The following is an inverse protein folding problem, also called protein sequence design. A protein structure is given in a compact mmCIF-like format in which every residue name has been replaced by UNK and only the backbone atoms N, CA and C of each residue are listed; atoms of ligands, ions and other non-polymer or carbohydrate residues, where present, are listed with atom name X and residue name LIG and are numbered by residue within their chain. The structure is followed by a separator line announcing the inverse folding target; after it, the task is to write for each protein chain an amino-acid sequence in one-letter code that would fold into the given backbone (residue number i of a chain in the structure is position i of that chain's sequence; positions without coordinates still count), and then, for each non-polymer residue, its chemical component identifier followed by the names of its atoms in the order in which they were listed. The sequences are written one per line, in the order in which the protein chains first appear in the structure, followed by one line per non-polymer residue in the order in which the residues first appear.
data_IF_885825556895
#
_entry.id   IF_885825556895
#
_cell.length_a   1.000
_cell.length_b   1.000
_cell.length_c   1.000
_cell.angle_alpha   90.00
_cell.angle_beta   90.00
_cell.angle_gamma   90.00
#
_symmetry.space_group_name_H-M   'P 1'
#
loop_
_entity.id
_entity.type
_entity.pdbx_description
1 polymer ?
#
# COMPACT_ATOMS: atom_id res chain seq x y z
N UNK A 1 -1.71 7.70 18.65
CA UNK A 1 -0.84 8.22 19.24
C UNK A 1 0.62 7.84 18.33
N UNK A 2 0.90 6.42 18.97
CA UNK A 2 1.98 5.73 18.55
C UNK A 2 2.49 5.84 16.82
N UNK A 3 1.34 5.78 15.76
CA UNK A 3 1.83 6.34 14.75
C UNK A 3 2.50 7.57 13.96
N UNK A 4 1.70 8.62 15.09
CA UNK A 4 1.90 9.86 14.90
C UNK A 4 3.59 10.01 15.29
N UNK A 5 3.75 9.46 16.71
CA UNK A 5 5.41 9.09 17.17
C UNK A 5 6.32 8.59 16.18
N UNK A 6 5.54 7.37 15.68
CA UNK A 6 6.52 7.00 14.23
C UNK A 6 6.97 7.60 13.08
N UNK A 7 5.97 8.57 12.84
CA UNK A 7 5.83 9.28 11.29
C UNK A 7 6.92 10.71 11.71
N UNK A 8 7.59 11.18 12.76
CA UNK A 8 8.01 11.93 13.69
C UNK A 8 9.48 11.13 13.85
N UNK A 9 9.82 9.97 14.37
CA UNK A 9 10.88 9.25 14.40
C UNK A 9 11.57 8.99 12.72
N UNK A 10 10.69 8.35 11.86
CA UNK A 10 10.83 8.24 10.64
C UNK A 10 11.16 9.86 9.89
N UNK A 11 10.71 10.47 9.94
CA UNK A 11 11.49 11.84 9.40
C UNK A 11 12.38 12.56 10.17
N UNK A 12 12.88 12.37 11.59
CA UNK A 12 14.12 12.74 11.72
C UNK A 12 15.11 11.51 11.34
N UNK A 13 14.67 10.24 11.34
CA UNK A 13 16.20 9.36 10.57
C UNK A 13 16.06 9.83 9.51
N UNK A 14 15.17 10.15 8.46
CA UNK A 14 15.20 9.90 6.92
C UNK A 14 16.21 11.44 6.66
N UNK A 15 15.73 12.92 7.48
CA UNK A 15 16.53 13.85 7.70
C UNK A 15 18.11 13.53 8.04
N UNK A 16 18.16 13.02 8.76
CA UNK A 16 19.46 13.00 9.37
C UNK A 16 20.35 11.92 8.70
N UNK A 17 19.92 10.78 8.72
CA UNK A 17 20.86 9.56 8.47
C UNK A 17 20.39 8.94 6.89
N UNK A 18 19.32 8.73 6.18
CA UNK A 18 19.22 7.91 5.22
C UNK A 18 18.87 8.93 4.52
N UNK A 19 18.93 10.43 4.23
CA UNK A 19 18.70 11.45 3.22
C UNK A 19 18.08 10.78 1.95
N UNK A 20 16.80 9.70 2.09
CA UNK A 20 16.18 9.67 0.88
C UNK A 20 15.25 11.07 -0.01
N UNK A 21 15.20 11.17 -1.32
CA UNK A 21 14.43 12.07 -1.99
C UNK A 21 12.77 11.47 -1.75
N UNK A 22 12.05 12.07 -1.14
CA UNK A 22 10.54 11.91 -1.24
C UNK A 22 10.09 12.84 -2.41
N UNK A 23 9.20 12.34 -2.99
CA UNK A 23 8.43 12.90 -4.02
C UNK A 23 7.05 13.28 -3.95
N UNK A 24 6.36 14.34 -3.93
CA UNK A 24 4.95 14.52 -4.05
C UNK A 24 4.09 14.66 -5.11
N UNK A 25 5.20 15.60 -6.15
CA UNK A 25 4.12 15.70 -7.01
C UNK A 25 4.20 14.56 -8.56
N UNK A 26 2.79 14.43 -8.30
CA UNK A 26 2.23 13.15 -9.23
C UNK A 26 2.64 13.46 -10.50
N UNK A 27 2.74 12.42 -11.45
CA UNK A 27 2.98 12.07 -12.88
C UNK A 27 1.97 11.78 -13.05
N UNK A 28 1.10 12.37 -14.14
CA UNK A 28 -0.37 11.31 -14.38
C UNK A 28 0.51 11.20 -16.33
N UNK A 29 0.39 10.53 -17.19
CA UNK A 29 0.78 10.17 -18.03
C UNK A 29 -0.69 10.23 -19.05
N UNK A 30 -0.75 11.60 -20.01
CA UNK A 30 -1.91 11.95 -20.55
C UNK A 30 -2.07 10.69 -21.92
N UNK A 31 -1.11 9.70 -21.94
CA UNK A 31 -1.37 8.77 -23.70
C UNK A 31 -2.15 7.41 -22.64
N UNK A 32 -1.78 7.60 -21.37
CA UNK A 32 -2.01 6.10 -20.68
C UNK A 32 -3.10 6.26 -19.40
N UNK A 33 -3.71 7.25 -20.08
CA UNK A 33 -5.64 7.16 -19.50
C UNK A 33 -5.93 6.27 -18.82
N UNK A 34 -6.42 4.89 -19.28
CA UNK A 34 -6.79 3.62 -18.61
C UNK A 34 -6.33 3.31 -17.74
N UNK A 35 -5.03 3.53 -17.59
CA UNK A 35 -4.47 3.38 -15.60
C UNK A 35 -5.05 3.63 -14.70
N UNK A 36 -5.25 5.94 -15.41
CA UNK A 36 -5.77 6.40 -14.12
C UNK A 36 -7.56 6.09 -14.25
N UNK A 37 -7.95 5.70 -15.30
CA UNK A 37 -9.45 5.17 -14.79
C UNK A 37 -9.30 4.18 -13.87
N UNK A 38 -8.32 3.14 -13.91
CA UNK A 38 -8.45 2.00 -12.96
C UNK A 38 -8.23 2.24 -11.98
N UNK A 39 -7.12 3.06 -11.39
CA UNK A 39 -7.15 3.46 -10.21
C UNK A 39 -8.10 4.43 -9.89
N UNK A 40 -8.53 5.59 -10.28
CA UNK A 40 -9.95 6.09 -9.96
C UNK A 40 -11.06 5.39 -9.70
N UNK A 41 -11.30 4.40 -10.80
CA UNK A 41 -12.55 3.79 -10.78
C UNK A 41 -12.52 2.65 -9.26
N UNK A 42 -11.35 2.30 -9.11
CA UNK A 42 -10.98 1.16 -8.29
C UNK A 42 -11.46 1.99 -6.91
N UNK A 43 -10.53 3.11 -6.26
CA UNK A 43 -10.84 3.83 -5.53
C UNK A 43 -12.14 4.79 -5.10
N UNK A 44 -13.31 5.07 -6.52
CA UNK A 44 -14.52 5.17 -6.05
C UNK A 44 -15.09 4.33 -5.72
N UNK A 45 -15.45 2.81 -6.36
CA UNK A 45 -15.68 1.39 -5.96
C UNK A 45 -15.73 1.51 -4.80
N UNK A 46 -14.39 1.15 -4.22
CA UNK A 46 -14.15 0.82 -2.81
C UNK A 46 -15.14 1.85 -1.64
N UNK A 47 -14.69 2.88 -2.02
CA UNK A 47 -15.53 4.66 -1.25
C UNK A 47 -17.00 4.51 -1.65
N UNK A 48 -17.49 4.29 -2.55
CA UNK A 48 -18.57 4.31 -3.05
C UNK A 48 -19.77 3.01 -2.38
N UNK A 49 -19.70 1.90 -3.00
CA UNK A 49 -19.60 0.68 -2.09
C UNK A 49 -19.86 0.38 -0.71
N UNK A 50 -18.68 1.67 -0.05
CA UNK A 50 -18.55 1.30 1.42
C UNK A 50 -19.54 2.05 2.47
N UNK A 51 -19.88 3.22 1.54
CA UNK A 51 -20.92 4.06 2.52
C UNK A 51 -22.39 3.86 2.17
N UNK A 52 -23.07 3.36 1.55
CA UNK A 52 -24.32 2.94 1.53
C UNK A 52 -24.67 2.17 3.09
N UNK A 53 -25.42 3.25 3.41
CA UNK A 53 -26.42 2.62 4.63
C UNK A 53 -25.68 2.41 6.45
N UNK A 54 -24.36 3.47 6.08
CA UNK A 54 -23.34 3.57 7.55
C UNK A 54 -23.91 4.87 8.39
N UNK A 55 -23.51 4.72 10.00
CA UNK A 55 -23.43 5.64 10.46
C UNK A 55 -22.17 7.02 10.22
N UNK A 56 -22.70 7.76 10.77
CA UNK A 56 -21.60 8.95 10.82
C UNK A 56 -20.46 8.72 11.90
N UNK A 57 -20.89 7.98 13.19
CA UNK A 57 -19.53 7.74 13.76
C UNK A 57 -18.60 6.60 13.07
N UNK A 58 -19.40 5.48 11.86
CA UNK A 58 -18.38 4.20 11.56
C UNK A 58 -17.44 5.29 10.32
N UNK A 59 -18.34 6.43 9.81
CA UNK A 59 -17.43 7.22 9.04
C UNK A 59 -16.36 7.93 9.60
N UNK A 60 -16.62 8.38 10.34
CA UNK A 60 -15.16 9.22 11.04
C UNK A 60 -14.05 8.11 11.74
N UNK A 61 -14.52 6.90 12.49
CA UNK A 61 -13.57 6.14 12.45
C UNK A 61 -12.65 5.73 11.35
N UNK A 62 -13.31 5.49 10.35
CA UNK A 62 -12.90 4.73 8.96
C UNK A 62 -11.76 6.08 8.71
N UNK A 63 -12.25 7.07 8.68
CA UNK A 63 -11.69 8.20 8.17
C UNK A 63 -10.24 8.54 8.71
N UNK A 64 -10.27 7.88 10.01
CA UNK A 64 -9.43 8.07 11.03
C UNK A 64 -8.15 6.94 11.05
N UNK A 65 -8.68 5.83 10.52
CA UNK A 65 -7.69 4.71 10.80
C UNK A 65 -7.23 5.13 8.99
N UNK A 66 -8.03 5.43 8.16
CA UNK A 66 -7.19 5.38 6.76
C UNK A 66 -6.26 6.48 6.98
N UNK A 67 -6.48 7.85 7.03
CA UNK A 67 -5.24 8.72 7.67
C UNK A 67 -4.03 8.27 8.54
N UNK A 68 -4.46 7.73 9.94
CA UNK A 68 -3.14 7.38 10.49
C UNK A 68 -2.43 6.17 10.35
N UNK A 69 -3.22 5.24 9.70
CA UNK A 69 -2.16 4.06 8.98
C UNK A 69 -1.78 4.43 7.80
N UNK A 70 -2.01 5.08 6.78
CA UNK A 70 -1.87 5.39 5.03
C UNK A 70 -0.14 6.06 5.57
N UNK A 71 -0.20 7.24 5.89
CA UNK A 71 0.62 8.18 6.00
C UNK A 71 2.10 7.51 6.57
N UNK A 72 1.50 7.16 7.63
CA UNK A 72 3.60 7.15 8.07
C UNK A 72 4.16 5.86 7.35
N UNK A 73 3.01 4.83 6.81
CA UNK A 73 3.43 3.47 6.45
C UNK A 73 4.10 3.93 5.41
N UNK A 74 3.50 4.07 3.95
CA UNK A 74 3.48 4.71 3.02
C UNK A 74 5.04 5.45 2.74
N UNK A 75 4.99 6.36 4.11
CA UNK A 75 6.37 7.67 4.13
C UNK A 75 7.58 6.30 4.55
N UNK A 76 7.49 5.03 5.53
CA UNK A 76 8.70 4.16 5.63
C UNK A 76 8.71 3.06 4.37
N UNK A 77 7.87 2.55 3.55
CA UNK A 77 7.65 1.28 2.69
C UNK A 77 7.71 1.67 1.01
N UNK A 78 7.20 3.08 0.85
CA UNK A 78 6.98 3.63 -0.68
C UNK A 78 8.08 4.62 -0.42
N UNK A 79 8.50 5.27 0.15
CA UNK A 79 9.22 6.71 0.39
C UNK A 79 10.50 6.06 0.41
N UNK A 80 11.10 5.70 1.48
CA UNK A 80 12.20 5.14 2.23
C UNK A 80 12.44 4.00 1.18
N UNK A 81 11.69 2.08 1.77
CA UNK A 81 12.36 1.35 1.53
C UNK A 81 12.68 0.94 0.11
N UNK A 82 11.45 1.73 -0.66
CA UNK A 82 11.15 1.08 -1.80
C UNK A 82 12.23 2.46 -2.83
N UNK A 83 12.37 3.39 -2.69
CA UNK A 83 13.29 4.66 -3.36
C UNK A 83 14.61 3.96 -2.76
N UNK A 84 15.40 3.29 -1.52
CA UNK A 84 16.73 2.75 -1.07
C UNK A 84 16.96 1.50 -2.46
N UNK A 85 15.79 0.87 -2.50
CA UNK A 85 15.80 -0.86 -2.85
C UNK A 85 15.77 -0.24 -4.47
N UNK A 86 15.33 0.93 -5.26
CA UNK A 86 15.53 0.92 -6.56
C UNK A 86 16.71 2.00 -6.60
N UNK A 87 17.62 2.76 -5.89
CA UNK A 87 18.95 3.31 -6.00
C UNK A 87 20.02 2.32 -5.90
N UNK A 88 20.08 0.95 -4.75
CA UNK A 88 20.87 0.54 -4.72
C UNK A 88 21.00 -1.08 -5.48
N UNK A 89 19.72 -1.37 -5.72
CA UNK A 89 20.00 -2.73 -6.59
C UNK A 89 20.50 -2.35 -7.79
N UNK A 90 21.07 -3.09 -8.38
CA UNK A 90 22.10 -3.00 -9.06
C UNK A 90 22.53 -4.04 -10.43
N UNK A 91 20.43 -4.08 -10.87
CA UNK A 91 20.17 -5.21 -11.70
C UNK A 91 20.68 -4.17 -13.15
N UNK A 92 21.27 -5.14 -14.23
CA UNK A 92 21.54 -4.13 -15.72
C UNK A 92 20.06 -3.87 -16.14
N UNK A 93 19.16 -4.77 -16.11
CA UNK A 93 17.73 -4.09 -17.05
C UNK A 93 16.36 -3.63 -15.85
N UNK A 94 16.25 -2.29 -16.09
CA UNK A 94 15.41 -1.83 -15.08
C UNK A 94 14.09 -2.60 -14.66
N UNK A 95 13.47 -2.96 -16.02
CA UNK A 95 12.25 -3.48 -15.50
C UNK A 95 12.59 -4.73 -14.13
N UNK A 96 13.64 -5.13 -14.58
CA UNK A 96 13.83 -6.44 -13.23
C UNK A 96 14.15 -5.47 -12.59
N UNK A 97 14.91 -4.62 -12.20
CA UNK A 97 15.16 -4.11 -10.70
C UNK A 97 13.79 -3.26 -10.26
N UNK A 98 13.05 -2.45 -11.24
CA UNK A 98 11.71 -2.29 -10.44
C UNK A 98 10.94 -3.59 -9.99
N UNK A 99 10.49 -4.32 -10.68
CA UNK A 99 9.71 -5.64 -10.01
C UNK A 99 10.44 -6.13 -9.12
N UNK A 100 11.75 -6.64 -9.12
CA UNK A 100 12.16 -7.37 -7.62
C UNK A 100 12.06 -6.22 -6.42
N UNK A 101 12.09 -4.96 -6.57
CA UNK A 101 12.51 -3.71 -5.25
C UNK A 101 10.63 -3.81 -5.13
N UNK A 102 9.65 -3.88 -6.06
CA UNK A 102 8.67 -3.90 -5.77
C UNK A 102 8.14 -5.00 -5.15
N UNK A 103 8.69 -6.46 -4.95
CA UNK A 103 8.57 -7.95 -4.52
C UNK A 103 9.07 -7.40 -3.41
N UNK A 104 10.19 -7.08 -3.31
CA UNK A 104 10.82 -7.09 -1.49
C UNK A 104 10.25 -6.20 -0.94
N UNK A 105 10.02 -4.69 -1.33
CA UNK A 105 9.28 -3.76 -0.51
C UNK A 105 7.95 -4.30 -0.15
N UNK A 106 7.11 -4.88 -0.64
CA UNK A 106 5.53 -5.85 0.05
C UNK A 106 5.88 -6.89 0.83
N UNK A 107 7.02 -7.43 0.23
CA UNK A 107 7.14 -8.79 1.43
C UNK A 107 7.69 -8.00 2.90
N UNK A 108 8.52 -7.24 2.66
CA UNK A 108 8.76 -6.20 4.16
C UNK A 108 7.70 -5.50 4.68
N UNK A 109 6.57 -4.84 3.99
CA UNK A 109 5.06 -4.16 4.35
C UNK A 109 4.55 -5.24 5.00
N UNK A 110 4.33 -6.49 4.13
CA UNK A 110 3.29 -7.93 5.02
C UNK A 110 4.29 -8.37 6.58
N UNK A 111 5.55 -8.26 6.23
CA UNK A 111 6.41 -8.49 7.54
C UNK A 111 6.03 -7.82 8.73
N UNK A 112 5.74 -6.96 8.31
CA UNK A 112 5.61 -5.45 9.48
C UNK A 112 4.62 -5.53 10.06
N UNK A 113 3.46 -6.26 9.47
CA UNK A 113 1.88 -6.60 10.53
C UNK A 113 2.40 -7.79 11.02
N UNK A 114 3.28 -8.48 11.05
CA UNK A 114 3.17 -9.66 12.25
C UNK A 114 3.50 -8.98 13.72
N UNK A 115 3.86 -7.66 13.84
CA UNK A 115 3.95 -6.97 15.32
C UNK A 115 2.19 -7.11 15.84
N UNK A 116 1.27 -7.03 14.83
CA UNK A 116 0.17 -7.16 15.32
C UNK A 116 -0.32 -8.70 16.13
N UNK A 117 0.51 -9.70 16.25
CA UNK A 117 0.37 -11.31 17.03
C UNK A 117 -0.13 -10.75 18.31
N UNK A 118 0.41 -10.03 18.78
CA UNK A 118 0.08 -9.55 20.40
C UNK A 118 -1.09 -9.18 20.50
N UNK A 119 -1.86 -8.79 19.81
CA UNK A 119 -3.10 -7.96 19.72
C UNK A 119 -4.42 -9.17 18.87
N UNK A 120 -3.95 -9.32 17.78
CA UNK A 120 -4.62 -9.69 16.95
C UNK A 120 -4.48 -11.76 16.86
N UNK A 121 -3.90 -12.01 17.87
CA UNK A 121 -3.42 -13.40 17.60
C UNK A 121 -2.62 -14.25 16.06
N UNK A 122 -2.16 -15.51 16.18
CA UNK A 122 -1.07 -15.87 14.94
C UNK A 122 -1.97 -15.72 13.98
N UNK A 123 -2.63 -16.92 14.06
CA UNK A 123 -3.78 -16.92 12.85
C UNK A 123 -4.72 -16.02 12.18
N UNK A 124 -4.97 -14.41 12.51
CA UNK A 124 -5.10 -13.39 12.29
C UNK A 124 -4.30 -12.68 11.32
N UNK A 125 -3.31 -12.72 12.27
CA UNK A 125 -2.16 -11.81 11.50
C UNK A 125 -1.19 -12.77 10.31
N UNK A 126 -1.51 -14.18 10.19
CA UNK A 126 -0.96 -14.62 9.30
C UNK A 126 -1.86 -14.66 8.09
N UNK A 127 -2.94 -14.26 8.25
CA UNK A 127 -4.43 -13.79 6.86
C UNK A 127 -3.77 -12.37 6.34
N UNK A 128 -3.87 -11.70 7.95
CA UNK A 128 -3.48 -10.02 7.32
C UNK A 128 -2.28 -10.70 6.84
N UNK A 129 -1.07 -10.86 7.04
CA UNK A 129 0.43 -10.87 6.34
C UNK A 129 0.26 -10.96 4.71
N UNK A 130 -0.86 -11.92 4.59
CA UNK A 130 -0.74 -12.71 2.84
C UNK A 130 -2.18 -11.50 2.05
N UNK A 131 -2.80 -10.42 2.46
CA UNK A 131 -3.87 -9.17 2.00
C UNK A 131 -2.76 -8.56 1.85
N UNK A 132 -1.93 -8.44 3.39
CA UNK A 132 -1.11 -6.89 3.03
C UNK A 132 0.01 -7.22 2.47
N UNK A 133 0.59 -8.28 1.68
CA UNK A 133 1.29 -8.81 1.01
C UNK A 133 0.74 -8.19 -0.40
N UNK A 134 -0.20 -8.68 -0.68
CA UNK A 134 -1.05 -8.12 -2.33
C UNK A 134 -1.31 -6.54 -2.31
N UNK A 135 -1.63 -5.69 -0.96
CA UNK A 135 -2.23 -4.45 -1.40
C UNK A 135 -0.86 -3.82 -0.92
N UNK A 136 0.60 -4.31 -0.74
CA UNK A 136 1.81 -3.84 -0.82
C UNK A 136 2.28 -3.71 -2.24
N UNK A 137 1.57 -4.85 -2.79
CA UNK A 137 2.23 -4.60 -4.26
C UNK A 137 1.36 -3.87 -4.94
N UNK A 138 0.13 -3.55 -4.76
CA UNK A 138 -0.82 -2.54 -5.43
C UNK A 138 0.36 -0.83 -5.08
N UNK A 139 -0.01 -1.08 -4.07
CA UNK A 139 0.47 0.42 -3.47
C UNK A 139 2.26 0.79 -3.96
N UNK A 140 2.97 -0.50 -3.90
CA UNK A 140 4.24 -0.53 -4.68
C UNK A 140 4.35 0.00 -5.75
N UNK A 141 3.59 -0.41 -6.80
CA UNK A 141 3.24 -0.20 -8.16
C UNK A 141 2.54 0.89 -8.57
N UNK A 142 1.57 1.85 -7.45
CA UNK A 142 1.07 3.31 -7.98
C UNK A 142 2.03 3.70 -7.62
N UNK A 143 3.07 3.68 -6.21
CA UNK A 143 4.35 4.57 -6.49
C UNK A 143 4.89 5.13 -7.76
N UNK A 144 6.04 3.38 -8.03
CA UNK A 144 6.22 3.62 -9.14
C UNK A 144 5.50 4.00 -10.88
N UNK A 145 4.70 4.04 -10.35
CA UNK A 145 3.64 4.16 -11.26
C UNK A 145 3.75 5.75 -11.76
N UNK A 146 3.12 6.32 -10.61
CA UNK A 146 2.88 8.03 -10.57
C UNK A 146 3.95 8.46 -10.18
N UNK A 147 4.99 8.10 -9.82
CA UNK A 147 6.67 8.81 -9.28
C UNK A 147 5.75 9.98 -8.15
N UNK A 148 4.97 9.69 -7.22
CA UNK A 148 4.49 10.20 -6.32
C UNK A 148 3.85 9.73 -5.06
N UNK A 149 4.17 9.98 -3.65
CA UNK A 149 4.05 8.96 -2.51
C UNK A 149 2.33 9.59 -2.06
N UNK A 150 1.70 10.42 -2.93
CA UNK A 150 0.36 11.06 -2.54
C UNK A 150 -0.76 9.64 -3.27
N UNK A 151 -0.30 8.99 -4.27
CA UNK A 151 -0.97 7.77 -4.95
C UNK A 151 -1.02 6.81 -4.08
N UNK A 152 -0.15 6.29 -3.91
CA UNK A 152 -0.15 5.31 -2.54
C UNK A 152 -0.81 5.04 -1.32
N UNK A 153 -0.83 6.82 -0.65
CA UNK A 153 -1.32 7.44 0.44
C UNK A 153 -2.62 7.55 -0.01
N UNK A 154 -3.42 8.07 -1.03
CA UNK A 154 -4.89 8.11 -1.00
C UNK A 154 -5.60 6.59 -1.64
N UNK A 155 -4.48 5.47 -1.82
CA UNK A 155 -4.75 4.31 -1.96
C UNK A 155 -4.89 3.31 -0.75
N UNK A 156 -4.43 3.15 0.16
CA UNK A 156 -4.08 2.94 1.05
C UNK A 156 -4.82 3.70 2.32
N UNK A 157 -5.19 4.82 2.18
CA UNK A 157 -6.61 5.28 3.01
C UNK A 157 -7.45 4.99 2.47
N UNK A 158 -7.98 4.82 0.86
CA UNK A 158 -9.02 4.37 0.94
C UNK A 158 -9.40 3.03 0.82
N UNK A 159 -8.48 2.07 0.87
CA UNK A 159 -8.93 0.27 1.12
C UNK A 159 -8.63 0.32 3.21
N UNK A 160 -8.04 1.13 3.60
CA UNK A 160 -8.48 1.00 5.16
C UNK A 160 -9.45 1.32 5.46
N UNK A 161 -10.20 2.90 4.75
CA UNK A 161 -11.65 3.79 5.15
C UNK A 161 -12.61 2.66 4.59
N UNK A 162 -12.81 1.57 3.56
CA UNK A 162 -13.62 0.69 3.04
C UNK A 162 -13.61 -0.45 3.71
N UNK A 163 -12.85 -0.95 4.35
CA UNK A 163 -12.35 -2.17 5.27
C UNK A 163 -13.22 -1.76 6.66
N UNK A 164 -12.83 -0.62 7.05
CA UNK A 164 -13.13 -0.42 8.35
C UNK A 164 -14.69 0.26 8.39
N UNK A 165 -15.43 0.80 7.33
CA UNK A 165 -16.25 1.05 7.12
C UNK A 165 -17.18 0.07 7.23
N UNK A 166 -17.02 -0.85 6.56
CA UNK A 166 -17.70 -2.41 6.36
C UNK A 166 -17.85 -3.47 7.65
N UNK A 167 -16.24 -3.25 8.58
CA UNK A 167 -16.13 -4.12 9.27
C UNK A 167 -15.64 -3.95 10.70
N UNK A 168 -15.81 -2.43 11.15
CA UNK A 168 -15.25 -1.59 11.91
C UNK A 168 -14.15 -1.82 12.24
N UNK A 169 -13.63 -1.35 13.31
CA UNK A 169 -11.87 -1.62 14.00
C UNK A 169 -11.92 -2.32 14.30
N UNK A 170 -12.54 -3.79 14.63
CA UNK A 170 -11.79 -4.74 15.39
C UNK A 170 -11.82 -5.81 14.40
N UNK A 171 -9.96 -6.04 13.63
CA UNK A 171 -9.82 -7.26 12.77
C UNK A 171 -9.50 -8.38 13.18
N UNK A 172 -9.84 -8.31 14.56
CA UNK A 172 -10.13 -10.04 15.25
C UNK A 172 -11.06 -10.61 14.22
N UNK A 173 -10.47 -12.27 13.68
CA UNK A 173 -10.98 -12.89 12.99
C UNK A 173 -11.25 -13.76 14.22
N UNK A 174 -11.07 -13.85 15.38
CA UNK A 174 -11.55 -14.47 16.69
C UNK A 174 -13.00 -14.75 16.61
N UNK A 175 -13.91 -13.29 16.35
CA UNK A 175 -15.22 -13.55 16.04
C UNK A 175 -16.12 -14.12 14.84
N UNK A 176 -15.35 -14.43 13.87
CA UNK A 176 -15.95 -15.36 12.88
C UNK A 176 -16.45 -16.66 12.84
N UNK A 177 -17.14 -17.24 12.56
CA UNK A 177 -18.13 -18.38 12.72
C UNK A 177 -17.42 -19.54 11.39
N UNK A 178 -17.07 -19.25 10.21
CA UNK A 178 -15.82 -19.58 9.49
C UNK A 178 -14.67 -20.30 9.68
N UNK A 179 -14.78 -21.74 8.92
CA UNK A 179 -13.38 -21.84 9.07
C UNK A 179 -12.31 -21.54 8.81
N UNK A 180 -11.05 -21.66 9.41
CA UNK A 180 -10.15 -21.33 8.81
C UNK A 180 -9.92 -21.53 7.29
N UNK A 181 -9.63 -22.36 6.96
CA UNK A 181 -9.58 -22.52 5.39
C UNK A 181 -10.61 -21.37 4.44
N UNK A 182 -11.79 -20.84 4.71
CA UNK A 182 -12.56 -19.95 3.82
C UNK A 182 -12.09 -18.80 4.36
N UNK A 183 -11.58 -18.08 5.36
CA UNK A 183 -11.16 -17.04 5.48
C UNK A 183 -9.59 -17.35 4.73
N UNK A 184 -8.50 -18.49 4.85
CA UNK A 184 -7.33 -18.34 4.10
C UNK A 184 -7.50 -17.93 2.35
N UNK A 185 -8.96 -18.78 1.77
CA UNK A 185 -9.22 -18.36 0.78
C UNK A 185 -9.49 -17.01 0.47
N UNK A 186 -10.26 -16.49 0.89
CA UNK A 186 -10.35 -15.44 1.09
C UNK A 186 -9.03 -13.94 1.30
N UNK A 187 -8.25 -14.45 1.88
CA UNK A 187 -7.36 -13.85 2.15
C UNK A 187 -6.49 -13.70 0.41
N UNK A 188 -6.13 -15.54 0.17
CA UNK A 188 -5.54 -15.47 -0.89
C UNK A 188 -6.35 -14.64 -2.50
N UNK A 189 -7.74 -14.95 -2.43
CA UNK A 189 -8.43 -13.89 -3.15
C UNK A 189 -7.86 -12.45 -3.41
N UNK A 190 -8.43 -11.86 -1.69
CA UNK A 190 -7.80 -10.29 -2.13
C UNK A 190 -6.86 -9.61 -2.33
N UNK A 191 -5.24 -10.98 -1.73
CA UNK A 191 -4.40 -10.48 -2.48
C UNK A 191 -4.31 -10.73 -3.88
N UNK A 192 -4.26 -11.62 -4.48
CA UNK A 192 -4.27 -12.13 -5.99
C UNK A 192 -5.23 -10.69 -6.63
N UNK A 193 -6.20 -10.63 -6.07
CA UNK A 193 -6.91 -8.97 -6.40
C UNK A 193 -6.07 -7.80 -7.03
N UNK A 194 -5.41 -7.84 -5.45
CA UNK A 194 -4.32 -6.38 -5.39
C UNK A 194 -3.23 -6.63 -6.20
N UNK A 195 -2.65 -7.58 -6.18
CA UNK A 195 -1.97 -8.23 -7.61
C UNK A 195 -2.21 -7.95 -8.97
N UNK A 196 -3.43 -8.11 -9.41
CA UNK A 196 -3.98 -8.10 -10.67
C UNK A 196 -3.76 -6.04 -10.65
N UNK A 197 -4.60 -5.85 -9.84
CA UNK A 197 -4.82 -4.93 -10.27
C UNK A 197 -3.55 -3.90 -10.22
N UNK A 198 -2.48 -4.07 -9.41
CA UNK A 198 -1.34 -3.77 -9.41
C UNK A 198 -0.70 -3.57 -10.95
N UNK A 199 -0.63 -4.79 -11.60
CA UNK A 199 -0.13 -5.18 -13.05
C UNK A 199 -0.72 -4.23 -13.82
N UNK A 200 -2.04 -4.36 -14.18
CA UNK A 200 -2.72 -3.68 -15.08
C UNK A 200 -2.10 -1.88 -15.02
N UNK A 201 -1.73 -1.43 -13.39
CA UNK A 201 -1.51 -0.06 -13.36
C UNK A 201 0.41 -0.39 -14.19
N UNK A 202 0.81 -1.26 -13.86
CA UNK A 202 2.11 -0.99 -14.01
C UNK A 202 2.57 -1.71 -15.53
N UNK A 203 1.65 -1.40 -16.31
CA UNK A 203 1.63 -2.04 -17.38
C UNK A 203 2.29 -1.23 -18.70
N UNK A 204 3.19 -1.28 -19.59
CA UNK A 204 3.55 -0.59 -20.97
C UNK A 204 4.38 0.51 -19.60
N UNK A 205 4.59 0.92 -18.26
CA UNK A 205 5.57 1.75 -17.67
C UNK A 205 6.56 1.60 -16.72
N UNK A 206 7.05 0.24 -17.22
CA UNK A 206 8.27 -0.38 -16.86
C UNK A 206 9.84 -0.17 -17.45
N UNK A 207 9.65 0.81 -18.72
CA UNK A 207 10.46 1.21 -19.33
C UNK A 207 10.52 2.86 -18.88
N UNK A 208 11.52 3.59 -19.26
CA UNK A 208 11.62 4.77 -19.01
C UNK A 208 10.61 5.26 -18.13
N UNK A 209 10.24 4.84 -17.15
CA UNK A 209 9.38 4.72 -15.83
C UNK A 209 10.09 6.42 -14.90
N UNK A 210 9.44 7.17 -15.09
CA UNK A 210 9.47 8.50 -14.58
C UNK A 210 9.66 8.31 -12.79
N UNK A 211 9.80 8.03 -12.41
CA UNK A 211 10.70 7.37 -10.44
C UNK A 211 11.73 7.12 -11.12
N UNK A 212 12.07 6.70 -11.49
CA UNK A 212 13.71 5.94 -12.00
C UNK A 212 14.52 7.53 -12.37
N UNK A 213 13.64 7.99 -13.79
CA UNK A 213 13.88 9.25 -13.78
C UNK A 213 14.82 10.27 -12.86
N UNK A 214 13.29 10.30 -11.53
CA UNK A 214 13.78 11.57 -10.72
C UNK A 214 14.44 11.27 -9.57
N UNK A 215 15.08 9.63 -9.91
CA UNK A 215 15.71 9.20 -8.65
C UNK A 215 17.12 9.04 -9.27
N UNK A 216 18.12 9.88 -10.82
CA UNK A 216 18.65 10.00 -10.88
C UNK A 216 19.48 8.57 -11.53
N UNK A 217 18.68 7.67 -11.67
CA UNK A 217 19.22 6.38 -11.99
C UNK A 217 19.45 5.92 -13.44
N UNK A 218 19.39 6.84 -14.11
CA UNK A 218 19.58 6.75 -15.93
C UNK A 218 20.86 6.40 -16.14
#
# INVERSE_FOLDING_TARGET
MYKVISLVLLLILNFSILKQKIYFKTVFNKTNWKSNIILFGFVLFIVGSSLIGKSSQRVIEAFTIGIIAGIPEEYLFRGIVLGSLLKNLKFKNQSRRIIVSIIIASLLFSLYHFGNIRYDGFQSVFLQMIQTFGMGFLLATAYVRYASILIPILLHFSINFGVTLVSGTSTSTASSHLSFAILLIDALIVAAFYIIIGMLLLRNHLKNNPLIKKLDLD
#
